data_IF_811714330192
#
_entry.id   IF_811714330192
#
_cell.length_a   1.000
_cell.length_b   1.000
_cell.length_c   1.000
_cell.angle_alpha   90.00
_cell.angle_beta   90.00
_cell.angle_gamma   90.00
#
_symmetry.space_group_name_H-M   'P 1'
#
loop_
_entity.id
_entity.type
_entity.pdbx_description
1 polymer ?
#
# COMPACT_ATOMS: atom_id res chain seq x y z
N UNK A 1 -32.13 48.53 -1.94
CA UNK A 1 -32.27 47.74 -1.62
C UNK A 1 -30.52 47.20 -2.66
N UNK A 2 -29.19 47.40 -2.05
CA UNK A 2 -28.04 47.35 -3.06
C UNK A 2 -27.94 45.71 -3.19
N UNK A 3 -28.50 45.04 -4.12
CA UNK A 3 -27.79 43.58 -4.25
C UNK A 3 -25.81 43.75 -4.31
N UNK A 4 -25.80 42.68 -3.92
CA UNK A 4 -24.08 42.33 -3.61
C UNK A 4 -24.08 41.68 -5.28
N UNK A 5 -22.84 42.20 -5.43
CA UNK A 5 -22.00 42.04 -6.33
C UNK A 5 -21.84 40.41 -6.57
N UNK A 6 -22.39 39.73 -7.67
CA UNK A 6 -21.73 37.95 -7.17
C UNK A 6 -20.65 37.75 -7.77
N UNK A 7 -19.51 37.06 -6.58
CA UNK A 7 -18.27 36.99 -7.23
C UNK A 7 -18.19 36.33 -8.62
N UNK A 8 -17.09 37.26 -9.50
CA UNK A 8 -16.92 36.86 -10.43
C UNK A 8 -16.22 35.36 -10.60
N UNK A 9 -16.46 34.16 -11.27
CA UNK A 9 -15.59 33.04 -11.49
C UNK A 9 -14.29 33.48 -12.05
N UNK A 10 -13.38 32.91 -11.45
CA UNK A 10 -12.08 32.78 -12.54
C UNK A 10 -12.44 32.40 -13.51
N UNK A 11 -11.42 32.92 -14.88
CA UNK A 11 -11.34 32.37 -15.84
C UNK A 11 -11.74 30.71 -16.40
N UNK A 12 -11.05 29.84 -15.54
CA UNK A 12 -10.75 28.45 -14.93
C UNK A 12 -11.90 28.33 -14.81
N UNK A 13 -12.73 28.63 -13.24
CA UNK A 13 -13.73 27.85 -13.26
C UNK A 13 -15.26 28.03 -14.04
N UNK A 14 -14.55 28.89 -15.09
CA UNK A 14 -15.82 28.75 -16.22
C UNK A 14 -15.80 27.78 -17.37
N UNK A 15 -14.80 27.35 -17.58
CA UNK A 15 -14.35 26.25 -18.47
C UNK A 15 -15.63 25.12 -18.16
N UNK A 16 -15.90 24.02 -19.41
CA UNK A 16 -16.60 22.88 -19.28
C UNK A 16 -16.12 21.78 -18.31
N UNK A 17 -16.73 20.89 -17.73
CA UNK A 17 -15.78 19.87 -16.61
C UNK A 17 -15.29 19.84 -17.32
N UNK A 18 -15.49 19.19 -18.34
CA UNK A 18 -14.54 17.84 -19.25
C UNK A 18 -12.83 18.65 -19.84
N UNK A 19 -13.08 20.13 -19.94
CA UNK A 19 -12.11 20.92 -19.62
C UNK A 19 -10.81 21.01 -18.95
N UNK A 20 -11.73 21.25 -17.90
CA UNK A 20 -11.26 21.07 -16.44
C UNK A 20 -10.48 19.91 -16.18
N UNK A 21 -11.15 18.60 -16.73
CA UNK A 21 -10.24 17.14 -16.38
C UNK A 21 -9.38 17.00 -17.47
N UNK A 22 -9.51 17.73 -18.59
CA UNK A 22 -8.27 17.35 -19.57
C UNK A 22 -7.09 17.77 -18.98
N UNK A 23 -7.17 19.07 -18.43
CA UNK A 23 -5.82 19.85 -18.24
C UNK A 23 -5.57 19.02 -16.55
N UNK A 24 -5.97 18.81 -15.86
CA UNK A 24 -5.91 18.19 -14.90
C UNK A 24 -5.14 16.97 -15.09
N UNK A 25 -5.40 16.02 -16.07
CA UNK A 25 -5.02 15.09 -16.75
C UNK A 25 -3.73 15.24 -17.40
N UNK A 26 -3.56 16.32 -17.64
CA UNK A 26 -2.17 16.74 -18.19
C UNK A 26 -1.28 17.41 -17.16
N UNK A 27 -1.84 17.77 -16.28
CA UNK A 27 -0.66 18.32 -15.13
C UNK A 27 -0.37 17.38 -13.88
N UNK A 28 -1.28 16.40 -13.65
CA UNK A 28 -1.19 15.63 -12.57
C UNK A 28 -1.51 16.27 -11.37
N UNK A 29 -1.26 17.79 -10.82
CA UNK A 29 -1.17 18.13 -9.82
C UNK A 29 -2.39 17.79 -9.10
N UNK A 30 -1.91 17.24 -7.69
CA UNK A 30 -2.87 16.81 -6.60
C UNK A 30 -3.41 17.94 -5.57
N UNK A 31 -2.61 18.55 -5.81
CA UNK A 31 -3.16 20.45 -5.38
C UNK A 31 -4.74 20.92 -6.33
N UNK A 32 -4.49 20.94 -6.97
CA UNK A 32 -5.61 21.81 -8.14
C UNK A 32 -7.13 21.94 -7.88
N UNK A 33 -7.36 20.58 -7.36
CA UNK A 33 -8.94 20.27 -6.68
C UNK A 33 -9.17 21.64 -5.82
N UNK A 34 -7.79 22.12 -4.89
CA UNK A 34 -7.78 22.69 -3.68
C UNK A 34 -7.95 24.48 -4.11
N UNK A 35 -7.70 24.39 -5.25
CA UNK A 35 -7.74 25.71 -5.68
C UNK A 35 -9.29 26.15 -5.61
N UNK A 36 -10.40 25.37 -6.06
CA UNK A 36 -11.78 26.09 -6.12
C UNK A 36 -12.28 24.62 -5.67
N UNK A 37 -13.55 24.91 -4.95
CA UNK A 37 -14.87 23.89 -4.39
C UNK A 37 -15.27 23.88 -6.17
N UNK A 38 -15.17 24.46 -7.20
CA UNK A 38 -16.15 24.26 -8.11
C UNK A 38 -15.02 23.45 -9.19
N UNK A 39 -13.64 23.55 -9.18
CA UNK A 39 -13.19 22.66 -9.58
C UNK A 39 -12.71 21.55 -8.44
N UNK A 40 -12.94 21.35 -7.29
CA UNK A 40 -12.87 20.17 -6.78
C UNK A 40 -14.07 19.04 -7.17
N UNK A 41 -15.26 19.60 -7.52
CA UNK A 41 -16.67 18.93 -7.62
C UNK A 41 -16.95 18.49 -9.05
N UNK A 42 -15.96 19.37 -10.16
CA UNK A 42 -15.65 18.96 -11.34
C UNK A 42 -14.80 17.49 -11.68
N UNK A 43 -13.57 17.66 -10.60
CA UNK A 43 -12.61 16.58 -10.85
C UNK A 43 -13.09 15.14 -9.53
N UNK A 44 -14.24 15.83 -8.87
CA UNK A 44 -14.56 14.35 -7.96
C UNK A 44 -15.25 13.60 -8.55
N UNK A 45 -14.85 12.58 -9.86
CA UNK A 45 -15.44 11.53 -10.68
C UNK A 45 -14.77 10.39 -10.07
N UNK A 46 -15.55 9.47 -9.94
CA UNK A 46 -14.88 8.11 -9.33
C UNK A 46 -13.71 7.09 -10.58
N UNK A 47 -14.07 7.76 -11.70
CA UNK A 47 -13.15 7.13 -12.98
C UNK A 47 -12.09 8.03 -12.93
N UNK A 48 -11.55 9.15 -12.51
CA UNK A 48 -10.85 10.48 -12.01
C UNK A 48 -9.46 9.59 -11.22
N UNK A 49 -10.47 9.00 -9.94
CA UNK A 49 -9.31 8.09 -8.89
C UNK A 49 -9.08 7.34 -9.67
N UNK A 50 -9.89 6.23 -10.07
CA UNK A 50 -8.55 5.12 -10.73
C UNK A 50 -7.92 5.21 -11.86
N UNK A 51 -8.01 6.33 -12.65
CA UNK A 51 -6.95 6.84 -13.91
C UNK A 51 -5.89 7.45 -12.73
N UNK A 52 -6.00 8.39 -11.83
CA UNK A 52 -5.07 8.64 -11.19
C UNK A 52 -4.32 7.49 -10.29
N UNK A 53 -4.90 6.73 -9.58
CA UNK A 53 -4.01 5.12 -9.57
C UNK A 53 -3.79 4.34 -10.20
N UNK A 54 -4.02 4.57 -11.47
CA UNK A 54 -3.40 3.19 -12.25
C UNK A 54 -2.67 3.94 -13.01
N UNK A 55 -2.16 5.20 -13.05
CA UNK A 55 -0.88 6.09 -13.79
C UNK A 55 0.18 5.64 -12.83
N UNK A 56 0.05 5.96 -11.77
CA UNK A 56 0.82 6.32 -10.20
C UNK A 56 1.60 4.57 -9.67
N UNK A 57 0.33 3.74 -9.62
CA UNK A 57 0.57 2.57 -9.07
C UNK A 57 0.57 1.25 -10.36
N UNK A 58 0.77 1.45 -11.46
CA UNK A 58 0.38 0.35 -12.15
C UNK A 58 2.31 -0.18 -12.44
N UNK A 59 2.64 -1.39 -12.74
CA UNK A 59 4.24 -1.84 -12.92
C UNK A 59 4.72 -1.58 -14.15
N UNK A 60 6.06 -1.09 -14.20
CA UNK A 60 6.44 -0.60 -15.22
C UNK A 60 7.61 -1.46 -16.17
N UNK A 61 7.48 -2.50 -15.70
CA UNK A 61 8.31 -3.53 -16.53
C UNK A 61 8.39 -3.64 -18.32
N UNK A 62 9.18 -3.65 -18.62
CA UNK A 62 9.18 -3.67 -20.19
C UNK A 62 7.99 -4.58 -20.68
N UNK A 63 7.51 -5.53 -20.55
CA UNK A 63 6.48 -6.40 -21.03
C UNK A 63 5.29 -5.28 -20.91
N UNK A 64 4.79 -4.34 -20.13
CA UNK A 64 3.17 -3.88 -19.80
C UNK A 64 3.89 -2.26 -20.51
N UNK A 65 4.27 -2.13 -21.43
CA UNK A 65 4.47 -1.07 -22.42
C UNK A 65 3.72 -1.13 -23.70
N UNK A 66 3.73 -2.46 -23.99
CA UNK A 66 2.77 -3.29 -25.22
C UNK A 66 1.96 -3.77 -25.17
N UNK A 67 1.01 -3.00 -25.56
CA UNK A 67 -0.48 -3.76 -25.53
C UNK A 67 -1.41 -3.50 -24.33
N UNK A 68 -0.78 -3.15 -23.00
CA UNK A 68 -1.42 -3.54 -21.57
C UNK A 68 -2.43 -2.17 -21.59
N UNK A 69 -1.63 -1.32 -21.93
CA UNK A 69 -2.48 0.28 -21.49
C UNK A 69 -3.37 0.40 -22.42
N UNK A 70 -4.70 0.05 -22.71
CA UNK A 70 -5.41 0.84 -23.48
C UNK A 70 -6.13 1.75 -23.30
N UNK A 71 -6.79 2.58 -24.13
CA UNK A 71 -7.47 3.69 -24.31
C UNK A 71 -8.71 3.69 -22.98
N UNK A 72 -9.08 3.04 -23.19
CA UNK A 72 -10.13 2.34 -22.24
C UNK A 72 -10.03 1.87 -21.01
N UNK A 73 -8.72 1.58 -20.60
CA UNK A 73 -8.24 1.03 -19.60
C UNK A 73 -7.29 2.39 -18.71
N UNK A 74 -6.76 3.30 -19.68
CA UNK A 74 -6.00 4.18 -19.42
C UNK A 74 -6.20 5.57 -20.38
N UNK A 75 -6.60 6.19 -20.39
CA UNK A 75 -7.01 6.77 -21.46
C UNK A 75 -5.72 7.95 -21.69
N UNK A 76 -5.68 8.67 -22.92
CA UNK A 76 -4.45 10.26 -22.93
C UNK A 76 -4.66 10.99 -22.50
N UNK A 77 -4.30 12.22 -21.69
CA UNK A 77 -2.63 11.98 -22.06
C UNK A 77 -2.15 10.96 -21.21
N UNK A 78 -2.54 10.39 -20.06
CA UNK A 78 -1.71 9.68 -18.93
C UNK A 78 -1.05 8.39 -19.38
N UNK A 79 0.11 8.29 -19.25
CA UNK A 79 1.30 7.86 -19.65
C UNK A 79 2.15 7.26 -18.47
N UNK A 80 2.31 6.08 -17.66
CA UNK A 80 2.92 5.73 -16.58
C UNK A 80 4.22 5.48 -16.45
N UNK A 81 5.02 5.61 -18.27
CA UNK A 81 6.04 5.42 -18.83
C UNK A 81 6.51 6.84 -19.19
N UNK A 82 5.53 7.95 -18.81
CA UNK A 82 6.32 9.43 -19.34
C UNK A 82 6.51 9.84 -18.08
N UNK A 83 6.10 9.05 -17.14
CA UNK A 83 6.35 10.21 -15.82
C UNK A 83 7.88 9.61 -15.22
N UNK A 84 8.82 10.61 -14.80
CA UNK A 84 9.95 10.27 -14.10
C UNK A 84 10.04 9.60 -12.97
N UNK A 85 10.96 8.35 -12.18
CA UNK A 85 10.64 8.09 -11.03
C UNK A 85 10.55 8.78 -10.16
N UNK A 86 11.33 10.40 -10.04
CA UNK A 86 10.94 11.55 -8.71
C UNK A 86 9.71 11.71 -8.95
N UNK A 87 8.94 12.24 -10.36
CA UNK A 87 7.64 13.01 -10.31
C UNK A 87 6.70 11.76 -10.44
N UNK A 88 6.74 10.15 -10.17
CA UNK A 88 5.94 8.89 -9.56
C UNK A 88 6.07 9.13 -8.11
N UNK A 89 7.16 9.26 -7.53
CA UNK A 89 7.06 8.84 -6.36
C UNK A 89 6.46 10.27 -5.37
N UNK A 90 6.84 11.38 -5.83
CA UNK A 90 5.89 13.21 -5.73
C UNK A 90 4.48 12.50 -5.37
N UNK A 91 3.89 12.03 -6.78
CA UNK A 91 2.41 11.58 -7.42
C UNK A 91 1.80 10.69 -6.53
N UNK A 92 2.63 9.35 -6.11
CA UNK A 92 2.15 8.54 -5.44
C UNK A 92 2.20 8.73 -3.71
N UNK A 93 3.04 9.47 -3.49
CA UNK A 93 3.18 10.11 -1.79
C UNK A 93 1.85 11.15 -1.86
N UNK A 94 1.66 12.13 -3.13
CA UNK A 94 0.53 13.41 -2.74
C UNK A 94 -0.88 12.14 -3.04
N UNK A 95 -1.30 11.15 -3.48
CA UNK A 95 -1.93 10.42 -3.79
C UNK A 95 -2.70 9.92 -2.99
N UNK A 96 -1.30 9.03 -1.78
CA UNK A 96 -1.70 8.28 -0.85
C UNK A 96 -2.33 8.73 0.40
N UNK A 97 -1.83 10.57 0.01
CA UNK A 97 -2.32 12.04 1.07
C UNK A 97 -3.67 12.32 1.19
N UNK A 98 -4.34 11.73 -0.35
CA UNK A 98 -5.66 11.95 -0.71
C UNK A 98 -6.44 12.03 0.43
N UNK A 99 -7.82 12.00 1.09
CA UNK A 99 -8.92 11.46 2.03
C UNK A 99 -9.90 10.84 0.60
N UNK A 100 -9.67 10.70 -0.81
CA UNK A 100 -10.61 9.82 -1.49
C UNK A 100 -9.60 8.52 -2.08
N UNK A 101 -8.65 8.43 -1.57
CA UNK A 101 -7.49 7.40 -1.58
C UNK A 101 -7.70 5.96 -0.84
N UNK A 102 -8.89 5.57 -0.72
CA UNK A 102 -9.16 4.92 0.74
C UNK A 102 -8.66 3.31 0.11
N UNK A 103 -8.90 2.22 0.74
CA UNK A 103 -8.97 0.63 1.00
C UNK A 103 -9.96 0.35 -0.13
N UNK A 104 -11.02 0.40 -0.08
CA UNK A 104 -12.00 -0.18 -1.07
C UNK A 104 -11.49 0.35 -2.89
N UNK A 105 -11.42 1.37 -2.58
CA UNK A 105 -10.73 1.97 -3.78
C UNK A 105 -9.37 1.27 -4.33
N UNK A 106 -8.50 1.33 -4.09
CA UNK A 106 -7.18 0.73 -3.80
C UNK A 106 -7.89 -0.74 -4.45
N UNK A 107 -8.44 -1.65 -3.50
CA UNK A 107 -9.08 -3.02 -4.36
C UNK A 107 -9.72 -3.01 -5.17
N UNK A 108 -11.12 -2.10 -5.50
CA UNK A 108 -10.93 -2.20 -6.99
C UNK A 108 -10.18 -1.65 -8.10
N UNK A 109 -9.12 -0.76 -7.68
CA UNK A 109 -8.03 -0.79 -8.91
C UNK A 109 -7.45 -1.75 -8.88
N UNK A 110 -6.80 -2.62 -8.06
CA UNK A 110 -6.30 -4.17 -8.27
C UNK A 110 -7.20 -5.00 -9.28
N UNK A 111 -8.28 -5.17 -8.50
CA UNK A 111 -9.29 -6.18 -9.47
C UNK A 111 -9.39 -5.71 -11.31
N UNK A 112 -9.62 -4.53 -11.32
CA UNK A 112 -9.75 -4.02 -12.48
C UNK A 112 -8.48 -4.28 -13.32
N UNK A 113 -7.30 -4.12 -12.88
CA UNK A 113 -6.28 -4.14 -12.57
C UNK A 113 -6.04 -5.74 -13.33
N UNK A 114 -5.97 -7.04 -12.22
CA UNK A 114 -5.78 -8.42 -12.74
C UNK A 114 -6.79 -8.68 -13.77
N UNK A 115 -7.76 -8.17 -13.76
CA UNK A 115 -8.90 -8.84 -15.29
C UNK A 115 -8.26 -8.09 -16.24
N UNK A 116 -7.30 -6.96 -16.22
CA UNK A 116 -7.14 -6.47 -17.51
C UNK A 116 -5.81 -6.99 -17.90
N UNK A 117 -4.62 -7.84 -16.84
CA UNK A 117 -4.03 -8.73 -17.50
C UNK A 117 -4.57 -9.95 -18.12
N UNK A 118 -5.42 -10.64 -17.58
CA UNK A 118 -6.24 -11.99 -17.76
C UNK A 118 -6.86 -11.40 -19.25
N UNK A 119 -7.11 -10.79 -19.17
CA UNK A 119 -8.04 -10.25 -20.80
C UNK A 119 -6.88 -10.28 -22.27
N UNK A 120 -5.85 -9.10 -21.53
CA UNK A 120 -4.96 -9.24 -22.17
C UNK A 120 -3.50 -9.57 -22.72
N UNK A 121 -3.28 -10.55 -21.62
CA UNK A 121 -2.05 -11.13 -21.75
C UNK A 121 -2.15 -13.02 -21.44
N UNK A 122 -3.42 -13.03 -21.16
CA UNK A 122 -3.10 -14.32 -21.06
C UNK A 122 -4.23 -15.08 -22.91
N UNK A 123 -4.44 -14.14 -23.68
CA UNK A 123 -4.73 -14.50 -25.12
C UNK A 123 -4.21 -15.76 -26.01
N UNK A 124 -2.91 -15.13 -25.89
CA UNK A 124 -1.98 -16.54 -26.51
C UNK A 124 -1.46 -17.23 -25.79
N UNK A 125 -1.76 -17.84 -24.93
CA UNK A 125 -1.95 -18.88 -23.85
C UNK A 125 -2.54 -19.93 -23.99
N UNK A 126 -2.33 -21.57 -24.30
CA UNK A 126 -3.03 -22.59 -24.20
C UNK A 126 -3.04 -22.76 -22.13
N UNK A 127 -4.33 -22.56 -21.66
CA UNK A 127 -4.52 -22.56 -20.08
C UNK A 127 -5.90 -23.74 -20.29
N UNK A 128 -5.50 -24.42 -19.43
CA UNK A 128 -6.82 -25.60 -19.60
C UNK A 128 -8.42 -24.76 -19.00
N UNK A 129 -9.40 -25.71 -19.41
CA UNK A 129 -10.39 -24.97 -18.84
C UNK A 129 -10.75 -25.10 -17.76
N UNK A 130 -10.44 -25.81 -16.62
CA UNK A 130 -10.44 -25.27 -15.34
C UNK A 130 -9.67 -24.24 -14.46
N UNK A 131 -8.45 -24.23 -15.42
CA UNK A 131 -7.68 -22.93 -14.74
C UNK A 131 -7.83 -21.78 -15.32
N UNK A 132 -8.75 -21.66 -16.45
CA UNK A 132 -9.00 -20.35 -16.98
C UNK A 132 -10.43 -20.41 -16.51
N UNK A 133 -11.01 -20.98 -15.78
CA UNK A 133 -12.03 -20.41 -15.10
C UNK A 133 -11.69 -19.99 -14.30
N UNK A 134 -10.53 -20.88 -13.40
CA UNK A 134 -10.40 -19.79 -11.89
C UNK A 134 -9.39 -18.01 -11.84
N UNK A 135 -8.87 -18.38 -13.35
CA UNK A 135 -8.46 -16.83 -13.68
C UNK A 135 -9.62 -16.10 -14.23
N UNK A 136 -10.73 -16.46 -14.72
CA UNK A 136 -12.13 -15.40 -14.61
C UNK A 136 -12.74 -15.13 -13.18
N UNK A 137 -12.54 -15.90 -12.56
CA UNK A 137 -12.92 -16.06 -11.08
C UNK A 137 -12.32 -15.39 -10.16
N UNK A 138 -11.32 -14.20 -10.50
CA UNK A 138 -9.92 -13.59 -9.47
C UNK A 138 -11.03 -12.45 -9.48
N UNK A 139 -12.15 -11.82 -9.36
CA UNK A 139 -12.31 -10.82 -9.34
C UNK A 139 -13.25 -10.96 -8.41
N UNK A 140 -14.25 -12.03 -8.10
CA UNK A 140 -15.01 -12.72 -6.67
C UNK A 140 -13.79 -13.12 -5.22
N UNK A 141 -12.58 -13.63 -6.10
CA UNK A 141 -11.45 -14.34 -4.66
C UNK A 141 -11.15 -13.12 -4.11
N UNK A 142 -10.68 -12.05 -5.02
CA UNK A 142 -10.21 -10.09 -4.28
C UNK A 142 -11.23 -10.04 -3.21
N UNK A 143 -12.29 -10.12 -3.55
CA UNK A 143 -13.73 -9.56 -2.91
C UNK A 143 -14.07 -10.14 -1.65
N UNK A 144 -13.17 -11.62 -1.50
CA UNK A 144 -13.63 -12.56 -0.50
C UNK A 144 -12.19 -11.95 0.87
N UNK A 145 -11.13 -11.48 0.41
CA UNK A 145 -9.83 -10.92 1.15
C UNK A 145 -10.06 -10.21 2.24
N UNK A 146 -11.55 -9.43 2.60
CA UNK A 146 -11.85 -8.35 2.96
C UNK A 146 -11.05 -8.15 4.83
N UNK A 147 -9.73 -7.86 4.96
CA UNK A 147 -9.65 -7.83 6.01
C UNK A 147 -9.23 -9.75 6.62
N UNK A 148 -8.61 -10.29 5.51
CA UNK A 148 -7.77 -11.16 5.66
C UNK A 148 -6.30 -10.34 5.78
N UNK A 149 -5.38 -11.11 6.51
CA UNK A 149 -3.98 -10.58 6.65
C UNK A 149 -3.00 -12.16 6.25
N UNK A 150 -2.64 -12.02 5.21
CA UNK A 150 -1.72 -13.43 4.93
C UNK A 150 -0.78 -13.55 5.89
N UNK A 151 -0.81 -15.00 6.30
CA UNK A 151 -0.03 -15.77 7.10
C UNK A 151 1.10 -15.67 6.66
N UNK A 152 1.30 -16.09 4.95
CA UNK A 152 3.02 -16.02 4.64
C UNK A 152 3.05 -15.37 2.83
N UNK A 153 3.93 -14.45 3.18
CA UNK A 153 4.09 -13.09 2.39
C UNK A 153 3.95 -13.29 0.55
N UNK A 154 4.55 -14.58 0.71
CA UNK A 154 5.10 -14.90 -1.13
C UNK A 154 4.15 -15.99 -1.63
N UNK A 155 3.74 -17.17 -1.02
CA UNK A 155 2.57 -18.03 -1.51
C UNK A 155 1.87 -17.85 -2.27
N UNK A 156 2.29 -17.32 -4.00
CA UNK A 156 0.96 -17.81 -4.85
C UNK A 156 -0.43 -17.94 -4.26
N UNK A 157 -1.66 -17.32 -4.42
CA UNK A 157 -2.44 -17.96 -3.96
C UNK A 157 -3.49 -18.84 -5.22
N UNK A 158 -3.19 -18.68 -6.80
CA UNK A 158 -3.05 -19.37 -7.39
C UNK A 158 -2.07 -19.32 -8.78
N UNK A 159 -1.91 -20.84 -9.08
CA UNK A 159 -1.00 -20.73 -9.73
C UNK A 159 -1.28 -21.84 -11.12
N UNK A 160 -1.10 -21.62 -12.06
CA UNK A 160 -1.58 -21.95 -13.45
C UNK A 160 -0.27 -22.32 -14.21
N UNK A 161 -0.93 -23.74 -14.77
CA UNK A 161 0.45 -24.31 -16.13
C UNK A 161 -0.21 -23.45 -17.09
N UNK A 162 0.26 -22.79 -18.37
CA UNK A 162 0.19 -22.71 -19.63
C UNK A 162 1.05 -22.72 -20.43
N UNK A 163 0.74 -22.89 -21.61
CA UNK A 163 1.95 -22.97 -23.15
C UNK A 163 1.49 -22.15 -24.01
N UNK A 164 2.74 -21.44 -23.98
CA UNK A 164 2.44 -20.71 -25.60
C UNK A 164 1.85 -20.47 -27.06
N UNK A 165 0.99 -20.68 -27.97
CA UNK A 165 0.46 -21.15 -28.51
C UNK A 165 1.03 -21.07 -29.59
N UNK A 166 1.67 -22.15 -30.32
CA UNK A 166 2.52 -22.40 -31.42
C UNK A 166 3.80 -23.32 -30.90
N UNK A 167 3.82 -23.03 -29.64
CA UNK A 167 5.16 -23.20 -28.64
C UNK A 167 4.96 -24.51 -27.78
N UNK A 168 5.68 -25.26 -27.71
CA UNK A 168 6.01 -26.20 -26.61
C UNK A 168 7.04 -25.62 -25.31
N UNK A 169 7.19 -24.24 -25.52
CA UNK A 169 6.96 -23.69 -23.87
C UNK A 169 6.60 -23.38 -23.19
N UNK A 170 6.56 -23.92 -21.83
CA UNK A 170 5.82 -23.73 -20.62
C UNK A 170 6.15 -22.09 -20.19
N UNK A 171 4.81 -21.52 -19.51
CA UNK A 171 4.64 -20.00 -19.16
C UNK A 171 3.97 -20.14 -17.90
N UNK A 172 4.44 -20.47 -16.52
CA UNK A 172 3.60 -20.82 -15.79
C UNK A 172 2.84 -18.91 -15.19
N UNK A 173 1.80 -18.94 -14.92
CA UNK A 173 0.83 -17.89 -14.33
C UNK A 173 1.02 -18.38 -12.74
N UNK A 174 1.28 -16.92 -12.16
CA UNK A 174 1.53 -17.36 -10.66
C UNK A 174 0.79 -15.84 -9.75
N UNK A 175 -0.53 -16.17 -9.50
CA UNK A 175 -1.32 -14.67 -8.76
C UNK A 175 -1.17 -14.25 -7.20
N UNK A 176 -0.57 -13.41 -6.90
CA UNK A 176 -0.93 -13.17 -5.41
C UNK A 176 -2.09 -12.13 -5.00
N UNK A 177 -3.08 -12.51 -5.05
CA UNK A 177 -4.53 -11.40 -4.76
C UNK A 177 -3.85 -10.44 -4.10
N UNK A 178 -3.74 -10.81 -2.79
CA UNK A 178 -3.46 -10.00 -1.78
C UNK A 178 -2.41 -8.75 -2.18
N UNK A 179 -1.78 -8.89 -2.83
CA UNK A 179 -0.96 -7.91 -3.32
C UNK A 179 -1.18 -7.11 -4.20
N UNK A 180 -2.16 -7.76 -5.54
CA UNK A 180 -2.22 -7.42 -6.72
C UNK A 180 -1.40 -7.77 -7.47
N UNK A 181 -0.88 -8.60 -7.28
CA UNK A 181 0.30 -9.23 -8.21
C UNK A 181 -0.47 -10.60 -8.99
N UNK A 182 0.43 -10.06 -10.42
CA UNK A 182 0.50 -11.34 -11.60
C UNK A 182 1.45 -11.73 -12.23
N UNK A 183 2.30 -13.27 -12.09
CA UNK A 183 3.62 -12.66 -12.48
C UNK A 183 2.96 -13.83 -14.31
N UNK A 184 3.43 -13.31 -15.16
CA UNK A 184 3.40 -14.05 -16.65
C UNK A 184 4.80 -14.58 -17.21
N UNK A 185 5.29 -15.57 -17.15
CA UNK A 185 6.92 -15.77 -17.85
C UNK A 185 7.59 -14.77 -17.37
N UNK A 186 7.60 -14.36 -16.29
CA UNK A 186 8.98 -13.45 -15.88
C UNK A 186 8.18 -12.06 -15.61
N UNK A 187 7.30 -11.75 -16.43
CA UNK A 187 6.75 -10.08 -16.52
C UNK A 187 5.87 -9.78 -15.32
N UNK A 188 6.25 -9.37 -14.59
CA UNK A 188 5.40 -8.65 -12.90
C UNK A 188 4.01 -7.42 -13.47
N UNK A 189 3.14 -8.11 -13.60
CA UNK A 189 1.78 -7.02 -13.20
C UNK A 189 1.45 -7.22 -11.76
N UNK A 190 1.65 -5.58 -11.56
CA UNK A 190 1.23 -5.03 -10.00
C UNK A 190 0.69 -3.82 -9.87
N UNK A 191 -0.04 -3.90 -9.22
CA UNK A 191 -0.77 -2.76 -8.94
C UNK A 191 -1.51 -2.86 -6.89
N UNK A 192 -0.94 -1.97 -6.57
CA UNK A 192 -0.29 -1.15 -6.39
C UNK A 192 1.50 -1.58 -6.34
N UNK A 193 1.87 -0.54 -7.33
CA UNK A 193 3.38 -1.02 -7.20
C UNK A 193 4.50 0.02 -7.32
N UNK A 194 5.34 -0.29 -6.20
CA UNK A 194 6.20 1.06 -6.15
C UNK A 194 8.15 0.60 -6.23
N UNK A 195 8.94 1.69 -6.78
CA UNK A 195 10.13 1.49 -6.70
C UNK A 195 11.16 1.37 -5.73
N UNK A 196 12.15 -0.14 -5.58
CA UNK A 196 12.30 -0.02 -4.45
C UNK A 196 13.70 1.22 -3.86
N UNK A 197 14.43 1.61 -4.52
CA UNK A 197 15.50 2.55 -4.73
C UNK A 197 14.60 3.84 -4.45
N UNK A 198 13.42 4.33 -4.49
CA UNK A 198 12.77 5.37 -4.28
C UNK A 198 10.91 5.45 -3.94
N UNK A 199 11.30 4.68 -2.97
CA UNK A 199 9.86 4.23 -2.41
C UNK A 199 9.02 5.85 -2.37
N UNK A 200 7.63 5.86 -2.75
CA UNK A 200 6.50 6.60 -1.89
C UNK A 200 6.64 6.72 -0.13
N UNK A 201 6.16 7.73 0.02
CA UNK A 201 6.32 7.76 1.43
C UNK A 201 4.73 7.23 1.93
N UNK A 202 4.23 6.25 2.56
CA UNK A 202 2.73 6.11 3.73
C UNK A 202 2.83 7.48 4.16
N UNK A 203 1.62 8.46 4.12
CA UNK A 203 1.14 9.38 4.15
C UNK A 203 0.90 9.19 6.24
N UNK A 204 1.15 10.38 7.16
CA UNK A 204 1.00 10.47 8.41
C UNK A 204 -0.71 10.15 8.69
N UNK A 205 -1.52 10.49 8.29
CA UNK A 205 -2.80 10.29 8.16
C UNK A 205 -2.96 8.31 8.36
N UNK A 206 -2.51 7.28 8.02
CA UNK A 206 -2.85 6.48 7.50
C UNK A 206 -1.38 5.58 8.95
N UNK A 207 -0.94 6.35 9.87
CA UNK A 207 -0.06 6.51 10.74
C UNK A 207 -0.77 6.78 12.23
N UNK A 208 -1.83 7.17 12.24
CA UNK A 208 -2.28 7.62 13.47
C UNK A 208 -3.64 7.02 13.31
N UNK A 209 -3.97 6.65 15.26
CA UNK A 209 -5.26 6.01 15.33
C UNK A 209 -6.49 7.33 14.54
N UNK A 210 -7.95 6.60 14.67
CA UNK A 210 -8.27 5.10 14.74
C UNK A 210 -7.53 4.07 14.22
N UNK A 211 -7.40 2.69 15.00
CA UNK A 211 -7.16 2.08 13.96
C UNK A 211 -7.71 0.36 13.72
N UNK A 212 -8.73 1.55 12.54
CA UNK A 212 -9.52 0.12 11.74
C UNK A 212 -8.74 -0.96 11.12
N UNK A 213 -9.91 -2.07 11.45
CA UNK A 213 -9.30 -2.72 10.76
C UNK A 213 -8.57 -2.86 9.12
N UNK A 214 -9.61 -2.14 8.34
CA UNK A 214 -9.50 -0.96 6.75
C UNK A 214 -8.65 -0.51 6.45
N UNK A 215 -7.80 0.18 7.85
CA UNK A 215 -6.39 1.02 7.43
C UNK A 215 -5.28 0.57 7.91
N UNK A 216 -5.79 -0.62 8.45
CA UNK A 216 -4.52 -1.95 8.87
C UNK A 216 -3.81 -2.40 7.68
N UNK A 217 -5.31 -3.36 7.07
CA UNK A 217 -5.07 -4.07 5.86
C UNK A 217 -4.63 -2.65 4.63
N UNK A 218 -4.96 -1.57 4.60
CA UNK A 218 -4.11 -0.64 3.52
C UNK A 218 -2.78 -0.70 3.39
N UNK A 219 -2.23 -0.05 5.41
CA UNK A 219 -1.23 -0.28 5.30
C UNK A 219 -0.21 -1.60 5.27
N UNK A 220 -0.73 -2.62 5.45
CA UNK A 220 -0.26 -3.67 4.92
C UNK A 220 0.24 -3.99 3.70
N UNK A 221 -0.88 -3.57 3.01
CA UNK A 221 -0.32 -3.69 1.45
C UNK A 221 0.39 -2.54 0.99
N UNK A 222 0.40 -1.17 1.66
CA UNK A 222 1.13 -0.19 0.94
C UNK A 222 3.01 -0.69 1.80
N UNK A 223 3.25 -0.74 2.93
CA UNK A 223 4.11 -1.06 3.49
C UNK A 223 5.44 -1.82 2.76
N UNK A 224 4.76 -2.34 1.85
CA UNK A 224 5.69 -3.51 0.68
C UNK A 224 6.41 -2.35 -0.33
N UNK A 225 5.67 -1.19 -0.69
CA UNK A 225 6.09 -0.36 -1.84
C UNK A 225 6.20 0.96 -1.62
N UNK A 226 5.62 1.13 -0.75
CA UNK A 226 6.24 2.41 0.21
C UNK A 226 6.51 1.94 1.34
N UNK A 227 7.72 3.30 1.80
CA UNK A 227 8.16 3.26 3.14
C UNK A 227 7.80 4.26 4.60
N UNK A 228 8.09 3.87 5.16
CA UNK A 228 7.55 4.40 6.32
C UNK A 228 8.22 5.74 6.88
N UNK A 229 9.35 5.75 6.98
CA UNK A 229 10.85 6.29 7.32
C UNK A 229 11.41 6.74 6.03
N UNK A 230 12.12 8.01 5.95
CA UNK A 230 12.74 8.27 4.39
C UNK A 230 14.48 7.76 5.91
N UNK A 231 14.36 7.70 6.70
CA UNK A 231 15.94 8.01 7.51
C UNK A 231 16.04 6.88 8.54
N UNK A 232 17.02 6.48 8.36
CA UNK A 232 17.28 5.58 9.48
C UNK A 232 16.84 5.55 10.94
N UNK A 233 16.62 6.90 11.67
CA UNK A 233 16.51 7.65 12.66
C UNK A 233 15.25 7.00 13.00
N UNK A 234 14.00 6.46 12.49
CA UNK A 234 12.87 5.84 12.04
C UNK A 234 11.86 6.31 13.07
N UNK A 235 11.91 8.06 12.86
CA UNK A 235 10.72 8.65 14.03
C UNK A 235 9.65 8.13 13.99
N UNK A 236 8.88 7.88 12.75
CA UNK A 236 7.70 7.96 12.69
C UNK A 236 6.95 6.67 12.66
N UNK A 237 8.08 5.35 12.09
CA UNK A 237 7.50 4.14 13.19
C UNK A 237 7.84 3.92 14.17
N UNK A 238 8.75 5.05 14.90
CA UNK A 238 8.97 4.13 16.35
C UNK A 238 7.82 5.23 17.48
N UNK A 239 7.56 6.31 16.66
CA UNK A 239 6.45 6.98 17.48
C UNK A 239 5.03 6.08 16.92
N UNK A 240 4.64 5.78 16.06
CA UNK A 240 3.31 4.75 15.93
C UNK A 240 3.66 3.68 17.17
N UNK A 241 4.84 2.99 17.22
CA UNK A 241 4.56 1.91 18.07
C UNK A 241 4.73 1.98 19.51
N UNK A 242 5.23 3.20 20.09
CA UNK A 242 5.47 4.05 21.21
C UNK A 242 3.92 4.32 22.14
N UNK A 243 2.94 4.99 20.43
CA UNK A 243 1.64 5.43 20.83
C UNK A 243 0.61 4.52 21.25
N UNK A 244 0.90 3.20 20.21
CA UNK A 244 -0.06 2.20 20.91
C UNK A 244 0.29 1.40 21.80
N UNK A 245 1.55 1.54 22.56
CA UNK A 245 2.42 0.60 23.55
C UNK A 245 1.36 1.33 24.98
N UNK A 246 1.43 3.24 24.30
CA UNK A 246 0.63 4.20 25.70
C UNK A 246 -0.74 3.76 25.72
N UNK A 247 -1.22 3.79 24.44
CA UNK A 247 -2.63 3.23 24.40
C UNK A 247 -3.44 2.21 24.73
N UNK A 248 -2.09 1.09 25.02
CA UNK A 248 -2.27 -0.22 25.41
C UNK A 248 -3.92 -0.87 24.32
N UNK A 249 -3.35 -0.86 23.31
CA UNK A 249 -4.31 -1.35 22.28
C UNK A 249 -2.76 -2.75 22.13
N UNK A 250 -3.46 -3.51 22.86
CA UNK A 250 -2.46 -4.54 22.33
C UNK A 250 -2.76 -5.65 20.93
N UNK A 251 -3.52 -5.73 20.31
CA UNK A 251 -4.40 -5.97 19.22
C UNK A 251 -3.49 -5.75 18.28
N UNK A 252 -3.62 -3.81 17.90
CA UNK A 252 -2.55 -3.18 17.12
C UNK A 252 -1.34 -3.55 16.98
N UNK A 253 -0.40 -3.47 17.87
CA UNK A 253 0.64 -3.59 18.43
C UNK A 253 0.97 -4.78 17.79
N UNK A 254 0.34 -6.15 18.44
CA UNK A 254 0.93 -7.97 17.67
C UNK A 254 0.98 -7.55 15.97
N UNK A 255 -0.25 -6.59 15.38
CA UNK A 255 -0.18 -6.51 14.30
C UNK A 255 1.10 -5.93 13.49
N UNK A 256 1.37 -4.67 14.36
CA UNK A 256 2.25 -3.58 13.97
C UNK A 256 3.96 -4.89 13.85
N UNK A 257 4.64 -5.68 15.05
CA UNK A 257 5.31 -6.78 15.42
C UNK A 257 6.07 -7.51 13.88
N UNK A 258 4.59 -8.00 13.80
CA UNK A 258 4.81 -8.95 12.48
C UNK A 258 4.50 -7.94 10.39
N UNK A 259 4.33 -7.09 10.88
CA UNK A 259 4.04 -6.20 9.56
C UNK A 259 5.28 -6.23 9.11
N UNK A 260 5.47 -6.68 7.68
CA UNK A 260 6.89 -5.97 7.14
C UNK A 260 6.68 -5.15 6.17
N UNK A 261 7.44 -4.23 6.21
CA UNK A 261 7.95 -3.00 5.98
C UNK A 261 9.15 -2.64 5.10
N UNK A 262 9.43 -1.71 4.02
CA UNK A 262 10.02 -1.49 3.07
C UNK A 262 10.60 0.06 4.31
N UNK A 263 12.29 0.05 3.73
CA UNK A 263 13.34 0.84 4.71
C UNK A 263 14.13 1.27 3.47
N UNK A 264 14.28 2.53 3.19
CA UNK A 264 15.17 3.03 2.11
C UNK A 264 16.68 2.77 2.15
N UNK A 265 17.16 2.23 3.00
CA UNK A 265 18.15 2.05 3.13
C UNK A 265 18.45 0.58 3.00
N UNK A 266 17.78 -0.27 2.96
CA UNK A 266 17.82 -1.45 3.00
C UNK A 266 17.27 -2.18 1.84
N UNK A 267 18.07 -3.30 0.84
CA UNK A 267 17.30 -4.13 0.04
C UNK A 267 16.44 -5.02 0.62
N UNK A 268 16.28 -5.59 1.42
CA UNK A 268 15.82 -6.23 2.23
C UNK A 268 14.37 -5.83 2.64
N UNK A 269 13.50 -6.39 3.13
CA UNK A 269 11.98 -6.01 3.62
C UNK A 269 12.42 -6.41 5.27
N UNK A 270 12.00 -5.73 6.39
CA UNK A 270 11.92 -5.38 7.61
C UNK A 270 10.75 -5.58 8.25
N UNK A 271 10.72 -6.43 9.46
CA UNK A 271 9.86 -6.18 10.31
C UNK A 271 9.53 -5.33 10.65
N UNK A 272 8.70 -4.74 11.30
CA UNK A 272 8.02 -3.20 11.66
C UNK A 272 9.13 -2.74 12.86
N UNK A 273 10.11 -1.28 12.53
CA UNK A 273 11.06 -1.42 13.75
C UNK A 273 11.32 -1.10 14.65
N UNK A 274 11.93 -1.71 15.92
CA UNK A 274 11.46 -1.94 16.91
C UNK A 274 13.29 -1.27 17.78
N UNK A 275 12.85 -0.13 19.08
CA UNK A 275 14.05 0.43 19.26
C UNK A 275 14.33 0.29 21.33
N UNK A 276 15.24 0.26 21.05
CA UNK A 276 15.25 0.18 23.21
C UNK A 276 13.79 1.33 23.54
N UNK A 277 13.48 2.39 23.47
CA UNK A 277 12.84 3.12 23.54
C UNK A 277 11.21 2.58 23.56
N UNK A 278 11.09 1.35 22.89
CA UNK A 278 9.84 0.68 23.02
C UNK A 278 9.69 -0.20 24.39
N UNK A 279 10.94 -0.69 24.22
CA UNK A 279 10.96 -1.55 25.80
C UNK A 279 10.91 -0.88 27.12
N UNK A 280 11.21 0.26 27.24
CA UNK A 280 11.23 1.14 28.31
C UNK A 280 9.08 1.67 28.21
N UNK A 281 9.25 2.26 26.97
CA UNK A 281 7.69 2.50 27.22
C UNK A 281 7.07 1.39 27.63
N UNK A 282 7.33 -0.04 26.68
CA UNK A 282 6.53 -1.17 27.29
C UNK A 282 6.75 -1.08 29.49
N UNK A 283 7.55 -1.24 29.59
CA UNK A 283 7.89 -0.90 31.16
C UNK A 283 7.00 0.06 31.95
N UNK A 284 7.19 1.43 31.63
CA UNK A 284 6.39 2.35 31.96
C UNK A 284 5.16 2.08 32.17
N UNK A 285 4.28 1.57 31.09
CA UNK A 285 2.88 1.57 30.99
C UNK A 285 2.31 0.13 30.93
N UNK A 286 3.52 -0.73 31.65
CA UNK A 286 3.26 -2.73 32.24
C UNK A 286 2.03 -2.13 33.25
N UNK A 287 1.18 -2.80 33.14
CA UNK A 287 -0.10 -2.73 34.35
C UNK A 287 0.30 -3.63 35.45
N UNK A 288 0.88 -4.92 35.14
CA UNK A 288 1.35 -6.09 35.75
C UNK A 288 2.56 -6.80 35.07
N UNK A 289 3.08 -7.49 36.15
CA UNK A 289 4.07 -8.97 35.83
C UNK A 289 3.26 -9.59 34.92
N UNK A 290 4.67 -10.13 33.87
CA UNK A 290 4.12 -10.65 32.36
C UNK A 290 3.02 -10.29 31.76
N UNK A 291 3.74 -8.80 31.53
CA UNK A 291 2.93 -7.57 30.54
C UNK A 291 2.84 -8.36 29.29
N UNK A 292 1.71 -8.43 28.46
CA UNK A 292 1.82 -8.53 27.38
C UNK A 292 2.65 -8.13 26.28
N UNK A 293 2.78 -6.53 26.15
CA UNK A 293 3.78 -5.80 25.76
C UNK A 293 4.70 -6.40 25.61
N UNK A 294 5.50 -6.43 27.09
CA UNK A 294 6.71 -6.45 27.82
C UNK A 294 7.08 -8.21 27.15
N UNK A 295 6.41 -9.21 27.16
CA UNK A 295 6.42 -10.68 26.94
C UNK A 295 6.74 -10.97 25.38
N UNK A 296 5.75 -10.48 24.41
CA UNK A 296 6.55 -9.84 23.24
C UNK A 296 7.12 -9.13 22.60
N UNK A 297 7.70 -8.45 23.35
CA UNK A 297 8.48 -7.29 22.64
C UNK A 297 10.19 -8.35 22.90
N UNK A 298 10.15 -9.18 24.24
CA UNK A 298 11.07 -9.44 24.76
C UNK A 298 11.66 -11.00 23.99
N UNK A 299 10.01 -11.94 24.06
CA UNK A 299 10.40 -13.37 23.12
C UNK A 299 10.78 -12.95 21.50
N UNK A 300 10.11 -11.57 21.33
CA UNK A 300 10.36 -11.78 19.54
C UNK A 300 11.44 -10.68 19.18
N UNK A 301 12.05 -9.73 19.96
CA UNK A 301 13.03 -8.86 19.24
C UNK A 301 13.78 -8.44 20.65
N UNK A 302 13.86 -9.56 21.65
CA UNK A 302 15.48 -9.55 22.44
C UNK A 302 16.73 -8.99 22.17
N UNK A 303 17.23 -9.53 20.83
CA UNK A 303 18.46 -8.75 19.71
C UNK A 303 18.01 -7.05 19.87
N UNK A 304 17.18 -6.66 19.57
CA UNK A 304 17.25 -5.11 19.93
C UNK A 304 16.98 -4.14 21.07
N UNK A 305 17.26 -5.05 21.92
CA UNK A 305 17.68 -4.25 23.45
C UNK A 305 19.20 -3.75 23.69
N UNK A 306 19.79 -2.74 23.73
CA UNK A 306 21.25 -2.49 23.83
C UNK A 306 21.95 -3.23 24.95
N UNK A 307 22.98 -4.05 24.57
CA UNK A 307 23.56 -4.46 25.02
C UNK A 307 24.46 -4.28 26.50
N UNK A 308 24.49 -2.83 26.83
CA UNK A 308 25.16 -2.21 27.36
C UNK A 308 24.39 -1.75 28.70
N UNK A 309 23.00 -1.57 28.22
CA UNK A 309 21.82 -1.03 29.14
C UNK A 309 21.16 -2.44 29.82
N UNK A 310 21.92 -2.73 31.03
CA UNK A 310 21.87 -4.42 31.87
C UNK A 310 20.85 -3.34 32.87
N UNK A 311 20.34 -2.65 33.15
CA UNK A 311 19.45 -1.82 34.08
C UNK A 311 18.13 -2.35 32.98
N UNK A 312 17.80 -1.88 32.00
CA UNK A 312 17.05 -2.19 30.98
C UNK A 312 16.68 -3.67 31.56
N UNK A 313 17.75 -4.60 30.61
CA UNK A 313 17.43 -5.82 30.37
C UNK A 313 16.92 -6.64 31.71
N UNK A 314 17.47 -6.51 33.16
CA UNK A 314 16.90 -6.77 34.53
C UNK A 314 16.01 -6.09 35.11
N UNK A 315 15.08 -5.73 34.09
CA UNK A 315 14.28 -4.97 34.56
C UNK A 315 12.97 -5.56 33.54
N UNK A 316 13.53 -5.86 32.39
CA UNK A 316 12.30 -6.59 31.14
C UNK A 316 12.24 -8.35 32.27
N UNK A 317 13.38 -8.54 32.30
CA UNK A 317 13.54 -9.74 33.10
C UNK A 317 12.94 -9.78 34.47
N UNK A 318 12.95 -9.21 35.33
CA UNK A 318 12.27 -9.09 36.75
C UNK A 318 10.77 -9.06 36.21
N UNK A 319 10.10 -8.26 35.04
CA UNK A 319 9.00 -8.02 34.62
C UNK A 319 8.18 -9.28 34.18
N UNK A 320 8.97 -10.76 33.50
CA UNK A 320 8.57 -11.52 33.53
C UNK A 320 8.37 -12.93 34.40
N UNK A 321 9.49 -12.51 35.61
CA UNK A 321 9.77 -13.75 36.03
C UNK A 321 9.06 -13.39 37.35
N UNK A 322 8.12 -12.39 38.23
CA UNK A 322 7.57 -11.86 38.91
C UNK A 322 6.42 -12.76 39.37
N UNK A 323 5.93 -13.64 38.48
CA UNK A 323 4.97 -14.60 38.78
C UNK A 323 5.65 -16.10 38.88
N UNK A 324 6.68 -16.06 38.90
CA UNK A 324 7.21 -17.55 39.27
C UNK A 324 7.67 -18.30 41.03
N UNK A 325 7.04 -17.35 41.82
CA UNK A 325 7.15 -17.75 43.30
C UNK A 325 6.22 -17.57 44.05
N UNK A 326 4.99 -18.15 43.40
CA UNK A 326 3.47 -18.23 44.41
C UNK A 326 3.17 -19.82 44.07
#
# INVERSE_FOLDING_TARGET
>A
MSEAPRPALATLECLPVEIIQEIFLHALEVNFPRASIHIARALSHPLMYSWIIRVAFSSLEDPSRNGFFTRDFLPEPLDPFAISPEERRGLQTAVLGCRWCTLPLMRRCQREYLEHVVRRKCGDLVISPSDYQSLLSIGSQLSGLDGLIPNEPFNPDLCVQAKVRGSNRDSPLMVIFYFGMFVIRYDLFQLPWGRQDMPALVPDKLLCPPWTKSKLEFLQILTRFACIDENADGTRSRRVLRQVIRDRDFATFKRFMYMVVRVPWSKDLNFWPVHANHFHAALKYAEKPDDPFVSMLVKERWDNVPKDDHKLQDALLTNLWANGTT
#
